data_IF_724872897354
#
_entry.id   IF_724872897354
#
_cell.length_a   1.000
_cell.length_b   1.000
_cell.length_c   1.000
_cell.angle_alpha   90.00
_cell.angle_beta   90.00
_cell.angle_gamma   90.00
#
_symmetry.space_group_name_H-M   'P 1'
#
loop_
_entity.id
_entity.type
_entity.pdbx_description
1 polymer ?
#
# COMPACT_ATOMS: atom_id res chain seq x y z
N UNK A 1 16.57 15.59 -12.02
CA UNK A 1 15.91 15.60 -10.85
C UNK A 1 14.88 15.60 -10.20
N UNK A 2 14.11 14.36 -9.71
CA UNK A 2 12.86 14.89 -9.99
C UNK A 2 11.99 15.56 -8.82
N UNK A 3 10.88 16.27 -8.91
CA UNK A 3 10.15 17.27 -8.04
C UNK A 3 10.32 16.89 -6.41
N UNK A 4 9.91 15.79 -6.42
CA UNK A 4 10.39 14.65 -4.92
C UNK A 4 11.86 14.73 -4.35
N UNK A 5 12.61 15.35 -5.22
CA UNK A 5 13.91 14.83 -4.52
C UNK A 5 14.56 13.18 -5.18
N UNK A 6 13.50 12.71 -5.38
CA UNK A 6 14.17 11.04 -5.50
C UNK A 6 14.93 10.70 -7.07
N UNK A 7 16.10 10.06 -7.13
CA UNK A 7 16.23 9.66 -8.29
C UNK A 7 15.76 9.36 -9.66
N UNK A 8 16.37 9.08 -10.53
CA UNK A 8 15.37 8.66 -11.45
C UNK A 8 14.76 6.90 -11.36
N UNK A 9 15.68 6.60 -10.97
CA UNK A 9 15.61 4.90 -10.38
C UNK A 9 14.88 4.50 -9.48
N UNK A 10 14.62 6.02 -8.47
CA UNK A 10 14.01 5.11 -7.18
C UNK A 10 12.32 5.44 -7.28
N UNK A 11 11.97 4.52 -6.53
CA UNK A 11 10.45 4.64 -6.34
C UNK A 11 10.35 5.45 -5.20
N UNK A 12 9.02 5.75 -5.12
CA UNK A 12 8.41 6.67 -3.85
C UNK A 12 8.54 5.25 -2.67
N UNK A 13 8.32 6.03 -1.73
CA UNK A 13 8.11 5.28 -0.37
C UNK A 13 7.27 4.23 0.18
N UNK A 14 7.10 3.15 0.34
CA UNK A 14 6.46 1.97 0.78
C UNK A 14 6.42 1.83 2.10
N UNK A 15 4.51 1.61 2.40
CA UNK A 15 4.31 1.25 3.51
C UNK A 15 3.59 -0.01 3.49
N UNK A 16 3.37 -0.85 4.09
CA UNK A 16 2.05 -1.99 3.94
C UNK A 16 1.85 -2.34 5.33
N UNK A 17 0.85 -2.19 5.56
CA UNK A 17 0.18 -2.09 6.70
C UNK A 17 -1.30 -3.74 6.95
N UNK A 18 -0.68 -4.44 7.44
CA UNK A 18 -0.87 -5.95 7.45
C UNK A 18 -2.55 -5.77 8.77
N UNK A 19 -3.58 -6.80 8.48
CA UNK A 19 -4.73 -6.56 9.43
C UNK A 19 -4.98 -5.37 9.12
N UNK A 20 -5.36 -4.73 8.44
CA UNK A 20 -6.04 -2.80 8.38
C UNK A 20 -7.28 -3.05 8.88
N UNK A 21 -7.92 -3.95 8.01
CA UNK A 21 -9.52 -3.80 8.62
C UNK A 21 -9.54 -5.00 9.33
N UNK A 22 -11.02 -4.80 10.33
CA UNK A 22 -11.32 -6.17 11.55
C UNK A 22 -12.06 -7.15 10.93
N UNK A 23 -12.71 -6.41 9.78
CA UNK A 23 -13.92 -7.97 9.36
C UNK A 23 -13.35 -8.68 7.95
N UNK A 24 -12.78 -8.48 7.22
CA UNK A 24 -11.60 -8.98 6.34
C UNK A 24 -10.93 -10.18 6.71
N UNK A 25 -10.84 -11.37 6.18
CA UNK A 25 -9.94 -12.26 6.27
C UNK A 25 -8.34 -12.22 5.80
N UNK A 26 -8.63 -11.38 5.10
CA UNK A 26 -7.31 -10.66 4.78
C UNK A 26 -7.24 -9.04 4.19
N UNK A 27 -6.70 -8.05 5.15
CA UNK A 27 -6.63 -6.86 4.66
C UNK A 27 -5.13 -6.27 4.38
N UNK A 28 -4.90 -5.26 4.10
CA UNK A 28 -3.73 -5.04 3.49
C UNK A 28 -4.31 -3.03 3.10
N UNK A 29 -3.43 -2.04 4.22
CA UNK A 29 -3.27 -0.78 3.63
C UNK A 29 -2.19 -0.67 2.96
N UNK A 30 -1.43 -0.66 1.82
CA UNK A 30 -0.86 0.19 0.99
C UNK A 30 -0.24 1.23 0.87
N UNK A 31 0.65 1.67 1.26
CA UNK A 31 1.11 3.26 0.86
C UNK A 31 1.91 3.68 -0.60
N UNK A 32 1.88 4.13 -1.35
CA UNK A 32 2.97 4.22 -2.33
C UNK A 32 3.48 5.99 -2.48
N UNK A 33 3.75 6.58 -1.41
CA UNK A 33 3.96 7.94 -1.09
C UNK A 33 2.77 8.53 -0.51
N UNK A 34 2.18 9.48 -1.56
CA UNK A 34 0.76 9.58 -1.01
C UNK A 34 -0.41 8.88 -1.54
N UNK A 35 -0.31 8.11 -2.04
CA UNK A 35 -1.27 7.02 -3.16
C UNK A 35 -1.46 5.63 -2.06
N UNK A 36 -2.99 6.10 -1.61
CA UNK A 36 -3.19 5.04 -0.49
C UNK A 36 -4.24 4.19 -1.03
N UNK A 37 -3.84 3.05 -1.08
CA UNK A 37 -5.25 1.74 -1.51
C UNK A 37 -5.07 0.77 -0.74
N UNK A 38 -6.55 0.63 -0.24
CA UNK A 38 -6.94 -0.54 0.47
C UNK A 38 -7.10 -1.86 -0.27
N UNK A 39 -6.81 -2.83 -0.04
CA UNK A 39 -7.08 -4.18 -0.47
C UNK A 39 -8.03 -5.08 0.65
N UNK A 40 -8.56 -5.68 0.50
CA UNK A 40 -9.41 -6.90 1.22
C UNK A 40 -9.74 -8.13 0.44
N UNK A 41 -9.33 -8.89 0.95
CA UNK A 41 -9.18 -10.66 0.16
C UNK A 41 -10.73 -11.37 1.32
N UNK A 42 -11.35 -12.24 0.70
CA UNK A 42 -12.18 -12.95 0.92
C UNK A 42 -12.38 -14.55 0.77
N UNK A 43 -12.43 -15.65 0.85
CA UNK A 43 -12.66 -16.91 0.96
C UNK A 43 -14.20 -17.36 0.73
N UNK A 44 -14.21 -18.00 -0.99
CA UNK A 44 -15.34 -18.79 -0.88
C UNK A 44 -15.39 -19.88 -1.62
N UNK A 45 -16.01 -20.89 -1.09
CA UNK A 45 -16.18 -22.34 -1.11
C UNK A 45 -17.01 -23.03 -2.56
#
# INVERSE_FOLDING_TARGET
MRPSGRTLGQIRPVTITRQFTTHAEGSVLIEFGDTKVICTATVEV
#
